data_IF_661775918722
#
_entry.id   IF_661775918722
#
_cell.length_a   1.000
_cell.length_b   1.000
_cell.length_c   1.000
_cell.angle_alpha   90.00
_cell.angle_beta   90.00
_cell.angle_gamma   90.00
#
_symmetry.space_group_name_H-M   'P 1'
#
loop_
_entity.id
_entity.type
_entity.pdbx_description
1 polymer ?
#
# COMPACT_ATOMS: atom_id res chain seq x y z
N UNK A 1 -79.73 42.87 -14.76
CA UNK A 1 -80.05 42.28 -13.31
C UNK A 1 -78.79 41.61 -12.72
N UNK A 2 -77.30 42.19 -13.41
CA UNK A 2 -76.58 42.44 -11.77
C UNK A 2 -76.39 41.68 -10.44
N UNK A 3 -75.43 40.94 -10.28
CA UNK A 3 -74.75 41.33 -9.17
C UNK A 3 -74.58 40.24 -8.55
N UNK A 4 -73.31 39.51 -8.41
CA UNK A 4 -72.23 39.62 -7.62
C UNK A 4 -71.85 37.11 -7.12
N UNK A 5 -70.37 37.49 -6.71
CA UNK A 5 -69.67 36.71 -6.57
C UNK A 5 -68.95 36.81 -4.70
N UNK A 6 -69.03 36.08 -4.33
CA UNK A 6 -67.95 35.53 -2.88
C UNK A 6 -68.07 34.23 -2.72
N UNK A 7 -66.94 33.01 -2.97
CA UNK A 7 -66.02 33.06 -2.08
C UNK A 7 -65.82 31.84 -0.75
N UNK A 8 -64.75 31.34 -0.96
CA UNK A 8 -63.87 30.31 -0.41
C UNK A 8 -64.96 29.40 0.96
N UNK A 9 -64.23 28.10 0.69
CA UNK A 9 -64.45 27.24 1.81
C UNK A 9 -64.11 25.83 1.64
N UNK A 10 -62.10 25.35 1.31
CA UNK A 10 -61.85 24.18 1.39
C UNK A 10 -62.20 23.32 2.82
N UNK A 11 -62.41 22.22 2.67
CA UNK A 11 -61.76 21.03 3.62
C UNK A 11 -62.10 19.66 3.29
N UNK A 12 -60.77 19.13 2.97
CA UNK A 12 -60.88 17.54 2.57
C UNK A 12 -61.65 16.93 3.88
N UNK A 13 -62.11 16.07 4.14
CA UNK A 13 -61.98 14.73 4.90
C UNK A 13 -61.34 13.58 5.01
N UNK A 14 -60.28 14.26 5.11
CA UNK A 14 -58.94 12.65 5.19
C UNK A 14 -60.10 11.84 6.14
N UNK A 15 -60.14 9.98 6.23
CA UNK A 15 -60.46 9.37 7.10
C UNK A 15 -58.87 9.73 8.19
N UNK A 16 -59.12 9.54 9.62
CA UNK A 16 -58.09 9.32 10.66
C UNK A 16 -57.42 8.25 10.79
N UNK A 17 -56.02 8.09 10.88
CA UNK A 17 -55.86 7.41 11.62
C UNK A 17 -55.65 6.89 12.72
N UNK A 18 -56.05 5.35 12.92
CA UNK A 18 -55.65 4.50 13.76
C UNK A 18 -54.37 3.90 14.64
N UNK A 19 -54.44 5.26 15.46
CA UNK A 19 -53.31 5.09 16.84
C UNK A 19 -53.67 3.69 17.57
N UNK A 20 -52.67 2.87 17.58
CA UNK A 20 -52.66 2.03 18.89
C UNK A 20 -51.23 2.34 19.35
N UNK A 21 -51.12 3.24 20.47
CA UNK A 21 -50.52 3.15 21.65
C UNK A 21 -50.29 2.11 22.42
N UNK A 22 -49.36 1.82 23.01
CA UNK A 22 -48.73 1.08 24.49
C UNK A 22 -47.60 0.72 24.09
N UNK A 23 -46.74 1.26 24.55
CA UNK A 23 -45.61 0.74 25.75
C UNK A 23 -45.96 0.53 26.88
N UNK A 24 -45.65 -0.04 28.24
CA UNK A 24 -44.32 0.23 28.21
C UNK A 24 -43.15 -0.75 28.68
N UNK A 25 -42.10 -0.55 28.40
CA UNK A 25 -41.05 -1.13 29.54
C UNK A 25 -40.76 -1.76 30.45
N UNK A 26 -40.16 -3.05 29.53
CA UNK A 26 -39.24 -4.20 30.65
C UNK A 26 -37.74 -3.58 30.55
N UNK A 27 -37.33 -3.35 31.83
CA UNK A 27 -35.61 -3.07 31.61
C UNK A 27 -35.41 -4.75 32.43
N UNK A 28 -34.67 -5.50 31.67
CA UNK A 28 -34.01 -6.04 32.08
C UNK A 28 -32.03 -5.77 31.78
N UNK A 29 -31.59 -5.73 32.85
CA UNK A 29 -30.40 -5.20 33.37
C UNK A 29 -30.07 -7.03 33.14
N UNK A 30 -29.34 -7.38 31.90
CA UNK A 30 -28.51 -8.59 32.18
C UNK A 30 -26.79 -8.32 32.21
N UNK A 31 -26.38 -7.97 33.14
CA UNK A 31 -25.02 -7.86 33.89
C UNK A 31 -24.15 -8.96 32.76
N UNK A 32 -23.00 -8.62 32.92
CA UNK A 32 -21.71 -9.54 32.67
C UNK A 32 -21.62 -10.54 31.61
N UNK A 33 -20.82 -10.29 30.61
CA UNK A 33 -19.42 -10.79 30.28
C UNK A 33 -19.23 -10.32 28.99
N UNK A 34 -18.23 -9.30 28.78
CA UNK A 34 -17.31 -8.78 28.13
C UNK A 34 -16.41 -9.89 27.98
N UNK A 35 -15.42 -10.36 26.71
CA UNK A 35 -14.56 -11.05 26.84
C UNK A 35 -13.84 -10.04 26.71
N UNK A 36 -12.65 -9.49 27.59
CA UNK A 36 -11.58 -9.24 27.49
C UNK A 36 -10.85 -9.99 26.95
N UNK A 37 -10.44 -9.60 25.77
CA UNK A 37 -9.87 -9.93 25.00
C UNK A 37 -8.36 -8.75 25.27
N UNK A 38 -7.85 -8.98 26.27
CA UNK A 38 -6.57 -8.38 26.81
C UNK A 38 -5.38 -9.43 24.91
N UNK A 39 -5.79 -8.65 24.27
CA UNK A 39 -4.73 -8.84 23.15
C UNK A 39 -3.22 -8.36 24.09
N UNK A 40 -2.49 -8.77 24.36
CA UNK A 40 -1.22 -8.69 24.57
C UNK A 40 -0.83 -7.58 23.87
N UNK A 41 -0.48 -6.38 23.82
CA UNK A 41 0.27 -5.55 23.10
C UNK A 41 1.60 -6.28 23.03
N UNK A 42 1.71 -6.93 21.82
CA UNK A 42 3.19 -7.40 21.33
C UNK A 42 3.57 -5.62 21.00
N UNK A 43 3.91 -5.08 21.19
CA UNK A 43 5.13 -4.07 21.44
C UNK A 43 6.22 -5.32 20.69
N UNK A 44 6.29 -5.71 19.05
CA UNK A 44 7.42 -6.19 18.09
C UNK A 44 8.12 -5.01 18.27
N UNK A 45 8.81 -5.25 19.63
CA UNK A 45 10.18 -4.28 19.44
C UNK A 45 10.98 -5.61 18.48
N UNK A 46 11.28 -4.82 17.31
CA UNK A 46 12.71 -5.35 16.61
C UNK A 46 13.62 -5.91 17.33
N UNK A 47 13.80 -6.64 17.88
CA UNK A 47 14.68 -7.55 18.44
C UNK A 47 15.85 -7.24 17.66
N UNK A 48 16.63 -6.81 17.71
CA UNK A 48 17.53 -7.07 16.72
C UNK A 48 18.31 -8.15 17.40
N UNK A 49 18.29 -9.09 15.81
CA UNK A 49 18.67 -11.12 16.35
C UNK A 49 19.65 -10.84 16.89
N UNK A 50 20.28 -11.35 18.21
CA UNK A 50 21.31 -11.86 19.24
C UNK A 50 21.84 -12.89 18.16
N UNK A 51 23.38 -12.46 18.09
CA UNK A 51 24.38 -13.19 17.46
C UNK A 51 23.74 -14.84 17.10
N UNK A 52 23.29 -15.60 16.38
CA UNK A 52 22.72 -16.67 16.44
C UNK A 52 21.62 -17.12 15.69
N UNK A 53 20.86 -16.51 15.59
CA UNK A 53 19.34 -17.46 14.91
C UNK A 53 19.66 -17.03 12.99
N UNK A 54 20.70 -17.10 12.15
CA UNK A 54 20.75 -17.44 11.19
C UNK A 54 20.70 -18.44 10.54
N UNK A 55 19.42 -19.69 10.22
CA UNK A 55 19.11 -20.64 9.75
C UNK A 55 19.25 -20.23 7.94
N UNK A 56 20.05 -20.47 7.40
CA UNK A 56 20.43 -20.63 5.96
C UNK A 56 19.79 -21.43 5.20
N UNK A 57 18.89 -21.10 4.19
CA UNK A 57 18.08 -21.84 3.14
C UNK A 57 19.37 -22.57 2.37
N UNK A 58 18.81 -23.69 2.15
CA UNK A 58 19.60 -24.70 1.38
C UNK A 58 20.45 -24.64 -0.01
N UNK A 59 20.01 -23.37 -0.47
CA UNK A 59 20.28 -22.95 -1.77
C UNK A 59 21.45 -21.52 -1.84
N UNK A 60 21.49 -20.77 -0.67
CA UNK A 60 22.72 -19.72 -1.40
C UNK A 60 23.73 -19.73 -0.36
N UNK A 61 25.11 -19.69 -0.80
CA UNK A 61 26.14 -19.76 -0.37
C UNK A 61 26.98 -18.09 -0.40
N UNK A 62 25.96 -17.58 1.16
CA UNK A 62 27.35 -16.55 1.57
C UNK A 62 27.98 -17.28 2.30
N UNK A 63 29.63 -16.65 2.01
CA UNK A 63 30.79 -16.64 2.98
C UNK A 63 30.47 -15.79 4.22
N UNK A 64 29.74 -16.15 5.42
CA UNK A 64 29.65 -15.58 6.36
C UNK A 64 30.79 -15.78 7.48
N UNK A 65 31.73 -15.12 7.46
CA UNK A 65 32.82 -14.55 8.83
C UNK A 65 32.21 -14.33 10.21
N UNK A 66 32.10 -14.90 10.86
CA UNK A 66 31.56 -14.84 11.92
C UNK A 66 32.70 -14.29 13.15
N UNK A 67 33.12 -13.14 13.22
CA UNK A 67 33.82 -12.67 14.35
C UNK A 67 33.42 -12.54 15.75
N UNK A 68 33.53 -13.98 16.33
CA UNK A 68 33.44 -14.21 17.95
C UNK A 68 34.80 -13.42 18.47
N UNK A 69 33.71 -12.46 19.42
CA UNK A 69 35.02 -11.87 20.24
C UNK A 69 35.32 -12.66 21.61
N UNK A 70 36.58 -13.01 21.43
CA UNK A 70 37.43 -13.85 22.20
C UNK A 70 36.93 -13.34 23.55
N UNK A 71 36.87 -14.00 24.83
CA UNK A 71 36.69 -13.91 25.98
C UNK A 71 38.15 -14.92 26.51
N UNK A 72 39.17 -14.39 27.61
CA UNK A 72 40.13 -14.87 28.07
C UNK A 72 39.91 -15.51 28.86
N UNK A 73 39.66 -17.22 29.50
CA UNK A 73 39.46 -17.90 30.25
C UNK A 73 40.35 -19.04 30.07
N UNK A 74 41.43 -19.87 31.67
CA UNK A 74 42.72 -20.23 31.34
C UNK A 74 42.61 -21.61 31.50
N UNK A 75 43.37 -22.50 31.55
CA UNK A 75 43.88 -23.79 32.04
C UNK A 75 44.14 -25.03 31.54
N UNK A 76 45.13 -25.42 31.40
CA UNK A 76 45.70 -26.79 31.52
C UNK A 76 45.43 -28.05 30.99
N UNK A 77 46.67 -28.66 30.80
CA UNK A 77 47.07 -29.60 30.81
C UNK A 77 46.33 -31.39 30.11
N UNK A 78 47.00 -31.90 29.54
CA UNK A 78 46.60 -33.49 29.06
C UNK A 78 47.19 -33.64 28.11
N UNK A 79 48.45 -35.54 28.23
CA UNK A 79 49.03 -35.74 27.27
C UNK A 79 48.43 -37.17 26.76
N UNK A 80 49.15 -37.29 25.91
CA UNK A 80 49.19 -38.97 24.84
C UNK A 80 47.82 -39.07 23.64
N UNK A 81 48.01 -38.87 22.63
CA UNK A 81 48.95 -40.19 21.99
C UNK A 81 47.93 -41.36 21.43
N UNK A 82 48.24 -40.91 20.02
CA UNK A 82 47.99 -41.98 18.85
C UNK A 82 46.93 -41.70 17.99
N UNK A 83 46.78 -41.72 16.94
CA UNK A 83 45.81 -41.93 15.51
C UNK A 83 46.15 -40.77 14.61
N UNK A 84 46.35 -40.83 13.61
CA UNK A 84 46.55 -40.24 12.25
C UNK A 84 45.21 -39.78 11.34
N UNK A 85 44.40 -38.88 11.25
CA UNK A 85 44.15 -38.80 10.07
C UNK A 85 43.55 -36.98 10.32
N UNK A 86 44.26 -35.92 10.63
CA UNK A 86 43.63 -35.06 10.47
C UNK A 86 44.23 -34.14 9.02
N UNK A 87 43.62 -33.00 8.69
CA UNK A 87 44.18 -32.39 7.27
C UNK A 87 45.72 -31.75 7.51
N UNK A 88 46.63 -32.21 6.47
CA UNK A 88 47.87 -32.13 6.65
C UNK A 88 48.20 -30.04 6.70
N UNK A 89 48.49 -29.37 7.84
CA UNK A 89 48.86 -28.40 8.18
C UNK A 89 50.02 -27.92 7.54
N UNK A 90 49.67 -26.76 6.47
CA UNK A 90 50.62 -26.41 6.20
C UNK A 90 52.08 -26.25 6.78
N UNK A 91 53.61 -26.39 6.49
CA UNK A 91 54.19 -26.00 7.36
C UNK A 91 54.38 -24.66 7.71
N UNK A 92 54.60 -24.05 9.17
CA UNK A 92 54.93 -23.02 9.70
C UNK A 92 55.48 -22.04 8.77
N UNK A 93 55.95 -21.18 8.78
CA UNK A 93 56.17 -20.07 8.44
C UNK A 93 57.84 -20.03 8.77
N UNK A 94 59.28 -20.61 7.74
CA UNK A 94 60.30 -20.92 8.58
C UNK A 94 60.81 -19.07 8.47
N UNK A 95 61.13 -18.64 9.77
CA UNK A 95 62.04 -17.63 10.52
C UNK A 95 60.91 -16.69 11.11
N UNK A 96 59.66 -17.09 12.03
CA UNK A 96 59.69 -15.95 13.25
C UNK A 96 59.05 -16.64 14.14
N UNK A 97 59.59 -16.49 15.22
CA UNK A 97 59.39 -17.96 16.71
C UNK A 97 58.13 -17.26 16.86
N UNK A 98 57.27 -18.01 17.65
CA UNK A 98 55.39 -18.06 18.08
C UNK A 98 54.93 -16.98 18.33
N UNK A 99 55.80 -15.86 18.91
CA UNK A 99 55.11 -14.80 19.42
C UNK A 99 55.56 -13.61 18.73
N UNK A 100 56.25 -13.33 17.11
CA UNK A 100 56.62 -12.52 16.71
C UNK A 100 55.89 -12.46 15.46
N UNK A 101 54.62 -12.61 15.12
CA UNK A 101 53.65 -12.50 15.27
C UNK A 101 52.04 -12.06 15.38
N UNK A 102 52.09 -11.78 16.58
CA UNK A 102 51.13 -11.07 17.04
C UNK A 102 51.05 -9.97 18.16
N UNK A 103 51.29 -8.87 17.02
CA UNK A 103 51.39 -7.47 17.64
C UNK A 103 50.46 -6.16 16.88
N UNK A 104 49.31 -5.54 16.99
CA UNK A 104 48.32 -4.83 16.46
C UNK A 104 49.78 -4.21 17.59
N UNK A 105 50.07 -3.14 15.80
CA UNK A 105 50.55 -1.85 15.69
C UNK A 105 49.43 -0.95 16.02
N UNK A 106 49.39 -0.16 17.66
CA UNK A 106 48.56 1.14 17.52
C UNK A 106 48.74 1.77 16.03
N UNK A 107 48.47 2.00 15.41
CA UNK A 107 48.95 3.16 14.13
C UNK A 107 48.04 4.64 15.67
N UNK A 108 48.70 5.95 15.62
CA UNK A 108 47.53 6.81 16.38
C UNK A 108 47.03 7.41 14.85
N UNK A 109 45.37 7.13 14.93
CA UNK A 109 44.53 7.75 13.93
C UNK A 109 42.96 7.17 14.40
N UNK A 110 42.13 8.82 14.35
CA UNK A 110 40.86 8.46 14.17
C UNK A 110 40.86 6.90 13.18
N UNK A 111 39.53 5.97 13.73
CA UNK A 111 39.17 5.24 12.57
C UNK A 111 38.61 6.30 11.37
N UNK A 112 38.67 5.55 10.51
CA UNK A 112 37.74 6.35 8.97
C UNK A 112 36.23 6.30 9.22
N UNK A 113 35.43 7.79 8.93
CA UNK A 113 34.24 7.84 9.04
C UNK A 113 34.05 6.38 8.22
N UNK A 114 32.15 6.18 8.70
CA UNK A 114 32.01 4.62 8.05
C UNK A 114 31.36 5.06 6.63
N UNK A 115 31.38 4.82 5.52
CA UNK A 115 31.10 5.26 3.90
C UNK A 115 30.07 5.47 4.23
N UNK A 116 29.18 6.29 3.40
CA UNK A 116 27.49 7.00 2.98
C UNK A 116 26.76 5.55 2.69
N UNK A 117 25.23 5.30 3.28
CA UNK A 117 24.84 4.07 1.88
C UNK A 117 25.04 4.57 0.82
N UNK A 118 24.36 3.31 0.09
CA UNK A 118 24.19 3.53 -1.35
C UNK A 118 23.03 4.69 -2.06
N UNK A 119 22.89 5.44 -2.91
CA UNK A 119 22.17 6.13 -3.16
C UNK A 119 21.00 4.96 -3.48
N UNK A 120 20.86 3.94 -4.22
CA UNK A 120 20.03 3.28 -4.35
C UNK A 120 19.09 2.81 -3.10
N UNK A 121 19.47 2.45 -2.04
CA UNK A 121 18.91 2.26 -0.56
C UNK A 121 17.73 2.94 -0.63
N UNK A 122 18.55 4.61 -0.30
CA UNK A 122 17.61 5.70 0.19
C UNK A 122 16.35 6.19 -0.92
N UNK A 123 16.32 5.14 -1.97
CA UNK A 123 15.26 5.55 -3.06
C UNK A 123 14.64 4.14 -2.98
N UNK A 124 14.82 3.39 -2.50
CA UNK A 124 14.26 2.13 -1.85
C UNK A 124 12.92 2.51 -1.10
N UNK A 125 13.91 3.41 -0.09
CA UNK A 125 13.44 3.48 1.40
C UNK A 125 12.43 4.53 0.55
N UNK A 126 13.08 5.73 -0.44
CA UNK A 126 11.72 6.93 -0.47
C UNK A 126 10.56 6.11 -0.98
N UNK A 127 10.72 5.48 -1.87
CA UNK A 127 9.84 4.41 -2.62
C UNK A 127 8.81 3.71 -2.00
N UNK A 128 9.40 3.25 -0.61
CA UNK A 128 8.36 2.62 -0.16
C UNK A 128 7.69 3.15 1.11
N UNK A 129 8.05 4.75 1.02
CA UNK A 129 7.24 5.68 2.24
C UNK A 129 6.35 6.52 1.26
N UNK A 130 6.18 6.03 -0.15
CA UNK A 130 4.92 6.41 -1.34
C UNK A 130 3.47 5.95 -0.70
N UNK A 131 2.67 7.37 -0.25
CA UNK A 131 0.80 6.76 0.06
C UNK A 131 0.36 7.51 -1.31
N UNK A 132 0.16 6.41 -2.02
CA UNK A 132 -0.41 6.31 -3.58
C UNK A 132 -2.21 6.37 -2.88
N UNK A 133 -3.10 7.14 -3.07
CA UNK A 133 -4.36 7.40 -2.87
C UNK A 133 -5.14 6.42 -3.27
N UNK A 134 -6.42 5.76 -3.00
CA UNK A 134 -7.22 4.68 -3.31
C UNK A 134 -8.14 5.91 -4.43
N UNK A 135 -8.38 5.19 -5.14
CA UNK A 135 -8.91 6.35 -6.24
C UNK A 135 -10.15 6.13 -6.25
N UNK A 136 -11.12 7.42 -6.31
CA UNK A 136 -12.86 7.13 -5.66
C UNK A 136 -13.36 7.70 -7.17
N UNK A 137 -14.67 6.15 -7.39
CA UNK A 137 -15.21 6.24 -8.77
C UNK A 137 -16.60 7.33 -9.12
N UNK A 138 -16.36 8.41 -10.20
CA UNK A 138 -18.24 8.81 -10.46
C UNK A 138 -18.07 8.60 -11.63
N UNK A 139 -19.63 8.94 -11.94
CA UNK A 139 -20.41 8.79 -12.57
C UNK A 139 -21.56 9.92 -12.86
N UNK A 140 -21.60 10.23 -13.91
CA UNK A 140 -22.55 11.23 -15.19
C UNK A 140 -23.41 10.49 -16.01
N UNK A 141 -24.39 10.21 -15.73
CA UNK A 141 -25.74 10.32 -14.30
C UNK A 141 -24.94 9.37 -13.01
N UNK A 142 -25.27 9.45 -11.79
CA UNK A 142 -24.85 9.13 -11.02
C UNK A 142 -25.66 8.12 -10.33
N UNK A 143 -25.07 6.46 -9.97
CA UNK A 143 -25.91 5.38 -9.34
C UNK A 143 -26.72 4.67 -10.48
N UNK A 144 -26.86 5.30 -11.51
CA UNK A 144 -27.85 4.80 -12.07
C UNK A 144 -27.87 5.75 -13.97
N UNK A 145 -27.22 4.83 -14.84
CA UNK A 145 -27.38 4.67 -16.37
C UNK A 145 -28.30 3.92 -17.38
N UNK A 146 -28.29 4.03 -18.31
CA UNK A 146 -29.38 3.79 -19.11
C UNK A 146 -28.00 2.69 -20.63
N UNK A 147 -29.07 2.37 -20.90
CA UNK A 147 -28.06 1.35 -22.23
C UNK A 147 -28.23 2.44 -23.47
N UNK A 148 -27.57 2.59 -24.72
CA UNK A 148 -27.14 3.60 -25.41
C UNK A 148 -27.33 4.96 -24.78
N UNK A 149 -27.23 5.14 -23.70
CA UNK A 149 -26.74 6.66 -22.94
C UNK A 149 -25.41 6.48 -22.67
N UNK A 150 -24.85 7.98 -23.59
CA UNK A 150 -23.48 8.25 -22.38
C UNK A 150 -23.34 8.45 -20.90
N UNK A 151 -22.53 7.61 -20.37
CA UNK A 151 -22.34 8.01 -18.78
C UNK A 151 -21.02 8.93 -19.18
N UNK A 152 -20.55 9.73 -17.96
CA UNK A 152 -19.32 10.26 -18.15
C UNK A 152 -18.75 9.61 -16.88
N UNK A 153 -17.46 9.27 -16.83
CA UNK A 153 -16.43 9.13 -15.58
C UNK A 153 -15.52 9.54 -15.16
N UNK A 154 -15.42 10.01 -14.14
CA UNK A 154 -13.90 10.03 -13.62
C UNK A 154 -13.82 9.41 -12.17
N UNK A 155 -12.52 9.80 -11.88
CA UNK A 155 -12.01 9.46 -10.63
C UNK A 155 -10.98 10.47 -10.09
N UNK A 156 -11.38 10.77 -8.29
CA UNK A 156 -10.42 11.68 -7.28
C UNK A 156 -9.62 10.71 -7.06
N UNK A 157 -8.25 10.93 -6.89
CA UNK A 157 -7.23 10.58 -6.55
C UNK A 157 -6.01 10.48 -7.60
N UNK A 158 -6.10 11.34 -9.13
CA UNK A 158 -5.53 11.32 -10.10
C UNK A 158 -4.43 12.89 -9.98
N UNK A 159 -3.68 12.61 -8.91
CA UNK A 159 -2.89 13.63 -8.60
C UNK A 159 -1.36 13.01 -8.47
N UNK A 160 -0.23 13.90 -8.64
CA UNK A 160 1.36 13.73 -8.47
C UNK A 160 1.34 13.33 -6.93
N UNK A 161 2.06 12.76 -7.23
CA UNK A 161 2.42 12.13 -5.48
C UNK A 161 4.03 12.36 -5.28
N UNK A 162 4.16 13.07 -4.14
CA UNK A 162 5.77 12.98 -3.87
C UNK A 162 6.25 12.02 -2.17
N UNK A 163 7.06 12.03 -2.23
CA UNK A 163 7.48 11.45 -1.18
C UNK A 163 8.01 12.11 -0.46
N UNK A 164 8.04 12.11 1.19
CA UNK A 164 9.35 13.13 1.85
C UNK A 164 10.63 12.71 1.66
N UNK A 165 11.36 13.59 1.32
CA UNK A 165 12.76 13.48 1.17
C UNK A 165 13.54 12.61 2.50
N UNK A 166 14.56 11.94 1.82
CA UNK A 166 15.25 10.76 2.61
C UNK A 166 16.64 11.40 2.46
N UNK A 167 17.49 11.45 3.48
CA UNK A 167 18.75 11.72 3.30
C UNK A 167 19.66 11.51 4.39
N UNK A 168 20.73 11.10 3.76
CA UNK A 168 22.12 10.27 4.53
C UNK A 168 23.38 10.69 3.96
N UNK A 169 24.02 11.13 5.10
CA UNK A 169 25.52 11.81 4.59
C UNK A 169 25.24 13.06 4.12
N UNK A 170 26.26 12.88 2.28
CA UNK A 170 25.71 14.84 1.82
C UNK A 170 24.96 14.15 0.56
N UNK A 171 23.76 13.41 0.75
CA UNK A 171 23.04 12.86 -0.22
C UNK A 171 21.61 13.10 0.02
N UNK A 172 20.74 13.13 -0.58
CA UNK A 172 19.23 13.91 -0.49
C UNK A 172 18.42 13.01 -1.58
N UNK A 173 17.20 12.07 -1.30
CA UNK A 173 16.86 11.36 -2.72
C UNK A 173 15.20 11.65 -2.24
N UNK A 174 14.49 11.88 -2.87
CA UNK A 174 13.22 11.62 -3.26
C UNK A 174 12.54 11.68 -4.29
N UNK A 175 11.20 10.42 -4.34
CA UNK A 175 10.55 10.33 -5.56
C UNK A 175 9.47 10.63 -5.49
N UNK A 176 9.23 10.82 -6.77
CA UNK A 176 7.82 12.01 -7.47
C UNK A 176 7.36 10.70 -8.21
N UNK A 177 6.17 10.52 -8.18
CA UNK A 177 5.30 10.15 -9.29
C UNK A 177 3.81 10.49 -10.11
N UNK A 178 3.91 10.49 -10.87
CA UNK A 178 2.93 11.34 -12.06
C UNK A 178 2.26 10.60 -12.69
N UNK A 179 0.68 10.69 -12.54
CA UNK A 179 -0.05 9.95 -12.67
C UNK A 179 -0.49 9.83 -14.74
N UNK A 180 -0.56 8.92 -14.94
CA UNK A 180 -0.63 8.32 -16.79
C UNK A 180 -1.52 8.21 -17.01
N UNK A 181 -2.34 6.96 -16.26
CA UNK A 181 -3.65 6.47 -16.90
C UNK A 181 -4.84 6.08 -16.25
N UNK A 182 -5.83 5.90 -16.74
CA UNK A 182 -7.04 5.55 -15.76
C UNK A 182 -7.60 4.13 -16.78
N UNK A 183 -7.09 3.06 -15.73
CA UNK A 183 -7.75 1.88 -16.80
C UNK A 183 -9.47 1.50 -16.08
N UNK A 184 -10.29 1.36 -16.69
CA UNK A 184 -11.38 1.35 -16.07
C UNK A 184 -11.98 -0.29 -16.70
N UNK A 185 -12.89 -0.89 -15.28
CA UNK A 185 -13.17 -2.20 -15.84
C UNK A 185 -15.11 -1.93 -15.69
N UNK A 186 -15.60 -2.02 -16.10
CA UNK A 186 -16.93 -1.36 -16.46
C UNK A 186 -17.68 -2.71 -16.18
N UNK A 187 -17.23 -3.99 -15.95
CA UNK A 187 -18.42 -5.32 -15.95
C UNK A 187 -18.55 -5.85 -17.42
N UNK A 188 -18.77 -5.02 -18.61
CA UNK A 188 -19.08 -5.44 -19.96
C UNK A 188 -17.70 -5.24 -21.13
N UNK A 189 -17.21 -4.40 -20.68
CA UNK A 189 -15.42 -3.55 -21.19
C UNK A 189 -14.67 -2.99 -20.46
N UNK A 190 -13.52 -3.76 -20.77
CA UNK A 190 -12.23 -2.52 -20.29
C UNK A 190 -11.84 -1.65 -21.35
N UNK A 191 -11.71 -0.25 -20.58
CA UNK A 191 -11.56 1.20 -21.17
C UNK A 191 -10.32 1.36 -20.69
N UNK A 192 -9.82 2.50 -21.50
CA UNK A 192 -8.30 3.47 -20.86
C UNK A 192 -8.68 4.86 -21.33
N UNK A 193 -8.41 5.59 -19.87
CA UNK A 193 -8.70 6.93 -20.11
C UNK A 193 -6.95 7.37 -20.12
N UNK A 194 -6.48 8.48 -20.89
CA UNK A 194 -5.20 9.11 -20.51
C UNK A 194 -5.44 10.18 -19.23
N UNK A 195 -6.53 10.30 -18.81
CA UNK A 195 -6.82 11.77 -17.43
C UNK A 195 -7.30 10.99 -16.50
N UNK A 196 -8.11 11.54 -15.40
CA UNK A 196 -9.00 11.66 -14.48
C UNK A 196 -10.26 11.43 -15.17
N UNK A 197 -10.50 11.94 -15.96
CA UNK A 197 -12.19 12.43 -16.55
C UNK A 197 -12.65 13.48 -16.06
N UNK A 198 -13.67 13.78 -16.35
CA UNK A 198 -14.25 14.76 -15.88
C UNK A 198 -16.00 14.95 -15.61
N UNK A 199 -16.48 15.11 -15.39
CA UNK A 199 -18.40 15.35 -15.30
C UNK A 199 -18.89 15.74 -16.29
N UNK A 200 -18.54 16.83 -17.16
CA UNK A 200 -18.83 17.00 -18.54
C UNK A 200 -18.30 15.52 -19.45
N UNK A 201 -17.32 14.74 -18.79
CA UNK A 201 -17.28 13.44 -20.15
C UNK A 201 -16.15 13.58 -21.49
N UNK A 202 -15.66 14.90 -21.22
CA UNK A 202 -14.95 15.38 -22.43
C UNK A 202 -13.81 14.43 -22.88
N UNK A 203 -13.04 13.91 -21.41
CA UNK A 203 -11.89 13.50 -21.83
C UNK A 203 -12.44 11.42 -21.45
N UNK A 204 -13.35 11.40 -20.88
CA UNK A 204 -13.43 9.93 -20.88
C UNK A 204 -15.13 9.76 -20.12
N UNK A 205 -15.69 8.88 -21.20
CA UNK A 205 -17.08 8.56 -21.28
C UNK A 205 -16.93 6.97 -21.52
N UNK A 206 -18.55 6.52 -21.54
CA UNK A 206 -18.55 5.28 -22.02
C UNK A 206 -20.48 5.39 -21.88
N UNK A 207 -20.54 4.61 -23.26
CA UNK A 207 -22.24 3.99 -23.45
C UNK A 207 -22.10 2.47 -23.30
N UNK A 208 -23.00 2.18 -22.33
CA UNK A 208 -23.32 0.63 -22.19
C UNK A 208 -24.11 0.21 -23.29
N UNK A 209 -23.87 -1.31 -23.13
CA UNK A 209 -24.71 -1.79 -24.51
C UNK A 209 -25.53 -2.41 -24.02
N UNK A 210 -25.50 -3.21 -22.67
CA UNK A 210 -26.49 -4.40 -21.99
C UNK A 210 -26.75 -3.68 -20.87
N UNK A 211 -27.83 -4.16 -20.59
CA UNK A 211 -28.28 -3.72 -18.78
C UNK A 211 -27.59 -4.17 -17.92
N UNK A 212 -27.86 -4.37 -16.67
CA UNK A 212 -27.17 -4.69 -15.76
C UNK A 212 -28.24 -5.55 -14.85
N UNK A 213 -29.27 -6.24 -15.71
CA UNK A 213 -30.34 -7.02 -14.90
C UNK A 213 -29.67 -8.40 -14.68
N UNK A 214 -29.09 -8.64 -15.42
CA UNK A 214 -28.53 -10.13 -15.17
C UNK A 214 -27.03 -10.46 -14.53
N UNK A 215 -26.79 -9.30 -14.16
CA UNK A 215 -25.51 -8.75 -12.97
C UNK A 215 -25.73 -9.16 -11.60
N UNK A 216 -24.72 -9.62 -10.80
CA UNK A 216 -24.98 -10.52 -9.45
C UNK A 216 -25.37 -9.02 -8.95
N UNK A 217 -26.78 -8.98 -8.25
CA UNK A 217 -27.40 -7.75 -7.09
C UNK A 217 -27.90 -6.82 -8.12
N UNK A 218 -27.85 -7.03 -9.54
CA UNK A 218 -28.57 -5.88 -10.66
C UNK A 218 -27.94 -5.02 -11.19
N UNK A 219 -26.73 -4.91 -11.06
CA UNK A 219 -25.66 -4.05 -10.81
C UNK A 219 -24.15 -4.47 -11.52
N UNK A 220 -23.77 -3.22 -12.45
CA UNK A 220 -22.52 -3.66 -12.75
C UNK A 220 -21.44 -3.16 -11.63
N UNK A 221 -20.61 -3.98 -11.03
CA UNK A 221 -19.53 -3.22 -10.05
C UNK A 221 -18.22 -2.75 -10.98
N UNK A 222 -18.20 -1.49 -11.31
CA UNK A 222 -17.30 -0.68 -11.81
C UNK A 222 -16.04 -0.60 -11.10
N UNK A 223 -15.21 -0.57 -11.60
CA UNK A 223 -13.72 -0.29 -11.15
C UNK A 223 -12.55 0.34 -11.68
N UNK A 224 -12.13 1.75 -11.28
CA UNK A 224 -11.11 1.88 -11.63
C UNK A 224 -9.49 2.13 -11.14
N UNK A 225 -8.25 1.65 -12.38
CA UNK A 225 -6.82 1.46 -12.02
C UNK A 225 -6.38 2.82 -12.57
N UNK A 226 -5.56 3.31 -11.44
CA UNK A 226 -4.66 4.62 -11.77
C UNK A 226 -3.67 3.94 -11.85
N UNK A 227 -2.56 4.12 -13.26
CA UNK A 227 -1.21 3.83 -13.24
C UNK A 227 -0.45 5.31 -12.85
N UNK A 228 0.89 5.23 -12.34
CA UNK A 228 1.88 6.19 -12.08
C UNK A 228 3.23 5.83 -12.35
N UNK A 229 3.74 7.02 -12.96
CA UNK A 229 4.90 6.80 -13.57
C UNK A 229 5.62 7.17 -12.60
N UNK A 230 6.82 6.44 -11.95
CA UNK A 230 7.64 6.79 -10.67
C UNK A 230 9.10 7.34 -10.83
N UNK A 231 9.70 8.20 -10.46
CA UNK A 231 11.08 8.70 -11.28
C UNK A 231 11.07 9.20 -9.82
N UNK A 232 13.45 9.00 -9.10
CA UNK A 232 13.54 10.28 -8.40
C UNK A 232 14.52 10.90 -8.66
N UNK A 233 15.24 11.89 -7.91
CA UNK A 233 16.58 13.18 -7.75
C UNK A 233 17.11 12.85 -6.65
N UNK A 234 18.17 12.40 -6.82
CA UNK A 234 19.15 12.46 -5.56
C UNK A 234 20.14 14.17 -5.52
N UNK A 235 20.19 14.63 -4.68
CA UNK A 235 20.80 15.86 -4.45
C UNK A 235 22.44 15.36 -3.36
N UNK A 236 23.14 16.15 -3.77
CA UNK A 236 24.80 16.26 -3.01
C UNK A 236 25.20 15.74 -3.61
N UNK A 237 26.95 15.70 -3.11
CA UNK A 237 27.92 14.86 -3.40
C UNK A 237 28.19 13.08 -3.21
N UNK A 238 27.47 12.88 -2.47
CA UNK A 238 27.34 11.17 -2.03
C UNK A 238 26.43 10.87 -3.10
N UNK A 239 26.10 11.38 -3.84
CA UNK A 239 24.79 10.85 -4.77
C UNK A 239 25.54 9.97 -5.89
N UNK A 240 25.12 8.37 -6.16
CA UNK A 240 26.09 7.97 -6.85
C UNK A 240 25.33 7.98 -8.53
N UNK A 241 24.16 8.58 -8.58
CA UNK A 241 23.97 8.82 -9.80
C UNK A 241 22.52 9.91 -9.33
N UNK A 242 22.54 11.16 -10.39
CA UNK A 242 21.27 12.27 -10.17
C UNK A 242 20.11 12.04 -9.96
N UNK A 243 19.64 10.79 -10.16
CA UNK A 243 18.13 10.34 -10.82
C UNK A 243 17.82 9.05 -11.71
N UNK A 244 16.46 8.75 -11.49
CA UNK A 244 16.44 7.39 -12.64
C UNK A 244 14.85 7.33 -12.78
N UNK A 245 14.20 6.46 -13.09
CA UNK A 245 12.95 5.96 -13.05
C UNK A 245 12.75 4.30 -12.38
N UNK A 246 11.86 4.47 -12.08
CA UNK A 246 11.59 2.96 -10.77
C UNK A 246 10.11 2.15 -11.41
N UNK A 247 9.83 2.78 -12.53
CA UNK A 247 9.20 2.56 -13.42
C UNK A 247 7.38 2.67 -13.27
N UNK A 248 6.58 1.59 -13.35
CA UNK A 248 5.20 1.93 -13.35
C UNK A 248 4.22 1.36 -11.55
N UNK A 249 3.75 1.89 -10.82
CA UNK A 249 2.56 1.75 -10.40
C UNK A 249 1.34 1.61 -10.37
N UNK A 250 0.81 0.83 -9.71
CA UNK A 250 -0.67 1.15 -9.62
C UNK A 250 -1.56 1.19 -8.38
N UNK A 251 -2.85 1.28 -7.95
CA UNK A 251 -4.22 1.31 -7.19
C UNK A 251 -5.29 1.36 -8.05
N UNK A 252 -6.01 0.21 -7.35
CA UNK A 252 -7.51 0.38 -7.98
C UNK A 252 -8.57 0.43 -6.72
N UNK A 253 -9.50 1.00 -7.49
CA UNK A 253 -10.62 1.65 -6.54
C UNK A 253 -11.50 1.04 -6.08
N UNK A 254 -12.23 0.63 -4.71
CA UNK A 254 -13.31 0.23 -4.58
C UNK A 254 -14.44 -0.21 -5.68
N UNK A 255 -15.27 -1.91 -5.58
CA UNK A 255 -16.07 -1.83 -6.55
C UNK A 255 -17.18 -0.67 -6.36
N UNK A 256 -18.05 -0.06 -7.40
CA UNK A 256 -19.03 0.79 -7.31
C UNK A 256 -20.10 0.46 -8.21
N UNK A 257 -21.07 0.65 -7.57
CA UNK A 257 -22.56 -0.49 -8.23
C UNK A 257 -23.20 0.80 -8.86
N UNK A 258 -23.15 0.12 -10.13
CA UNK A 258 -23.84 1.27 -11.36
C UNK A 258 -24.87 0.32 -11.81
N UNK A 259 -26.32 1.37 -11.83
CA UNK A 259 -27.23 0.59 -12.30
C UNK A 259 -27.67 0.56 -13.92
N UNK A 260 -27.26 -0.41 -14.69
CA UNK A 260 -27.63 0.30 -16.36
C UNK A 260 -28.75 -0.35 -16.92
N UNK A 261 -30.03 -0.05 -16.93
CA UNK A 261 -31.20 0.12 -17.29
C UNK A 261 -31.51 -0.21 -18.87
N UNK A 262 -32.98 0.04 -19.17
CA UNK A 262 -33.06 -0.29 -20.83
C UNK A 262 -34.60 0.88 -20.52
N UNK A 263 -34.25 1.73 -21.62
CA UNK A 263 -35.71 2.25 -21.82
C UNK A 263 -36.55 1.55 -22.54
N UNK A 264 -37.58 1.13 -22.17
CA UNK A 264 -39.15 0.71 -22.16
C UNK A 264 -40.18 1.94 -22.90
N UNK A 265 -40.09 1.85 -23.93
CA UNK A 265 -41.28 3.01 -24.61
C UNK A 265 -42.68 1.57 -24.55
N UNK A 266 -43.35 1.49 -22.99
CA UNK A 266 -44.77 1.16 -23.75
C UNK A 266 -45.85 1.80 -24.80
N UNK A 267 -45.50 1.68 -25.88
CA UNK A 267 -46.42 1.72 -26.89
C UNK A 267 -47.75 0.68 -26.74
N UNK A 268 -48.12 1.08 -25.64
CA UNK A 268 -49.89 0.68 -25.74
C UNK A 268 -50.73 1.27 -25.99
N UNK A 269 -51.07 0.52 -27.17
CA UNK A 269 -52.93 0.60 -28.00
C UNK A 269 -53.36 0.52 -27.12
#
# INVERSE_FOLDING_TARGET
MLISIFSEGHAMSHQPPSRRRAAPSVIAAAALLAPALAFPGQAVAYAAAGPGDCVKPDDIDCNATSITGGTSGGGGTGGGGGGASGPVQPPDPVGLTENQGVGFVDVPGEPPAPAPPSTFLLVQQANDSAAFPIPTVHTAPTDKTYVRLRTNLWVEGFGVVQTDPVSAGAQTVQATAKPSSVTWDLGEKKLVCQDAGSKDGETCHYTFKRSSTGQPGGSYKITATVTWTVSWTCEGDDCDTGGGDLGTTTRTSQPTPLVVSEIQTNTGQ
#
